data_IF_001956067495
#
_entry.id   IF_001956067495
#
_cell.length_a   1.000
_cell.length_b   1.000
_cell.length_c   1.000
_cell.angle_alpha   90.00
_cell.angle_beta   90.00
_cell.angle_gamma   90.00
#
_symmetry.space_group_name_H-M   'P 1'
#
loop_
_entity.id
_entity.type
_entity.pdbx_description
1 polymer ?
#
# COMPACT_ATOMS: atom_id res chain seq x y z
N UNK A 1 -25.70 -36.69 60.83
CA UNK A 1 -26.18 -36.27 59.21
C UNK A 1 -25.97 -34.37 58.98
N UNK A 2 -25.94 -34.32 57.99
CA UNK A 2 -26.28 -32.74 57.65
C UNK A 2 -24.59 -32.13 58.15
N UNK A 3 -23.85 -32.11 57.05
CA UNK A 3 -22.84 -31.17 56.51
C UNK A 3 -23.34 -30.21 55.83
N UNK A 4 -23.63 -28.85 56.51
CA UNK A 4 -23.96 -27.58 55.96
C UNK A 4 -22.58 -26.52 55.59
N UNK A 5 -22.04 -26.47 54.69
CA UNK A 5 -20.85 -25.77 53.68
C UNK A 5 -21.73 -24.58 53.21
N UNK A 6 -21.59 -23.61 53.82
CA UNK A 6 -21.96 -22.32 52.65
C UNK A 6 -20.83 -21.46 52.56
N UNK A 7 -20.93 -22.26 51.01
CA UNK A 7 -19.93 -21.58 49.86
C UNK A 7 -20.98 -20.96 48.97
N UNK A 8 -21.42 -19.58 49.39
CA UNK A 8 -21.71 -19.19 48.52
C UNK A 8 -20.87 -18.04 47.75
N UNK A 9 -20.34 -18.08 46.66
CA UNK A 9 -19.81 -18.38 45.26
C UNK A 9 -20.23 -16.34 45.28
N UNK A 10 -18.95 -15.77 45.65
CA UNK A 10 -18.65 -14.32 44.57
C UNK A 10 -18.78 -14.50 43.79
N UNK A 11 -19.55 -14.86 42.51
CA UNK A 11 -19.10 -14.74 41.11
C UNK A 11 -18.32 -13.50 41.04
N UNK A 12 -17.46 -13.26 40.64
CA UNK A 12 -16.51 -11.92 40.42
C UNK A 12 -16.42 -12.15 38.43
N UNK A 13 -17.63 -11.02 38.03
CA UNK A 13 -17.89 -10.77 37.04
C UNK A 13 -16.58 -10.37 36.56
N UNK A 14 -15.92 -11.02 35.24
CA UNK A 14 -15.27 -11.04 34.45
C UNK A 14 -15.74 -11.10 33.38
N UNK A 15 -17.33 -10.27 32.53
CA UNK A 15 -17.23 -9.82 31.21
C UNK A 15 -15.58 -9.21 30.96
N UNK A 16 -15.36 -9.79 30.02
CA UNK A 16 -13.96 -9.27 29.12
C UNK A 16 -14.49 -8.16 28.20
N UNK A 17 -14.27 -7.01 28.21
CA UNK A 17 -14.52 -5.83 27.35
C UNK A 17 -14.13 -7.02 25.97
N UNK A 18 -15.56 -7.03 25.27
CA UNK A 18 -14.96 -7.37 23.68
C UNK A 18 -15.14 -5.85 23.40
N UNK A 19 -13.77 -5.59 22.55
CA UNK A 19 -13.10 -3.82 22.63
C UNK A 19 -14.45 -3.59 21.84
N UNK A 20 -15.30 -2.38 21.71
CA UNK A 20 -16.26 -1.99 20.92
C UNK A 20 -15.25 -1.58 19.54
N UNK A 21 -16.16 -1.79 18.48
CA UNK A 21 -15.01 -1.58 16.91
C UNK A 21 -14.51 0.11 16.91
N UNK A 22 -13.49 -0.14 16.95
CA UNK A 22 -13.03 1.65 17.04
C UNK A 22 -12.46 1.49 15.55
N UNK A 23 -13.16 2.46 15.00
CA UNK A 23 -13.11 2.76 13.63
C UNK A 23 -11.56 3.47 12.69
N UNK A 24 -11.09 4.04 14.22
CA UNK A 24 -9.31 4.41 13.81
C UNK A 24 -8.84 3.07 13.98
N UNK A 25 -8.65 2.41 14.81
CA UNK A 25 -8.25 1.12 15.15
C UNK A 25 -8.59 0.09 13.47
N UNK A 26 -9.41 -0.40 12.64
CA UNK A 26 -9.73 -1.15 11.69
C UNK A 26 -9.37 -0.07 10.80
N UNK A 27 -9.34 1.05 10.42
CA UNK A 27 -8.75 2.31 9.57
C UNK A 27 -7.16 2.02 9.42
N UNK A 28 -6.52 1.58 10.69
CA UNK A 28 -4.82 1.21 10.94
C UNK A 28 -4.86 -0.29 10.45
N UNK A 29 -5.68 -0.75 10.93
CA UNK A 29 -5.33 -2.26 10.62
C UNK A 29 -5.36 -2.06 9.08
N UNK A 30 -6.76 -1.76 8.07
CA UNK A 30 -6.39 -1.77 7.02
C UNK A 30 -5.60 -1.48 6.35
N UNK A 31 -5.18 -0.24 6.23
CA UNK A 31 -4.05 0.42 5.98
C UNK A 31 -2.68 -0.07 6.17
N UNK A 32 -2.84 -1.05 7.01
CA UNK A 32 -1.39 -1.84 6.96
C UNK A 32 -1.50 -3.45 6.22
N UNK A 33 -2.53 -3.67 6.17
CA UNK A 33 -2.90 -4.85 5.11
C UNK A 33 -2.35 -4.53 3.75
N UNK A 34 -3.05 -3.23 3.60
CA UNK A 34 -2.41 -2.81 1.78
C UNK A 34 -1.35 -2.59 1.82
N UNK A 35 -0.14 -2.17 2.48
CA UNK A 35 1.26 -2.21 2.34
C UNK A 35 1.55 -3.86 2.55
N UNK A 36 0.93 -4.64 3.04
CA UNK A 36 1.08 -6.14 3.13
C UNK A 36 1.34 -6.83 1.78
N UNK A 37 -0.42 -6.24 1.30
CA UNK A 37 -0.99 -6.71 -0.35
C UNK A 37 -0.53 -5.89 -1.39
N UNK A 38 0.18 -4.90 -1.38
CA UNK A 38 1.25 -4.13 -2.20
C UNK A 38 2.24 -5.01 -2.59
N UNK A 39 2.90 -5.44 -1.08
CA UNK A 39 4.89 -5.89 -1.04
C UNK A 39 4.14 -7.14 -1.55
N UNK A 40 3.79 -8.11 -1.16
CA UNK A 40 3.59 -9.55 -1.72
C UNK A 40 2.95 -9.51 -2.93
N UNK A 41 2.44 -8.38 -4.11
CA UNK A 41 2.34 -8.21 -5.35
C UNK A 41 3.41 -8.04 -6.20
N UNK A 42 4.41 -7.55 -5.19
CA UNK A 42 5.96 -6.87 -5.71
C UNK A 42 6.36 -8.32 -5.81
N UNK A 43 6.28 -9.13 -4.69
CA UNK A 43 7.42 -10.30 -4.73
C UNK A 43 6.89 -11.22 -5.47
N UNK A 44 5.24 -11.51 -5.94
CA UNK A 44 4.61 -12.31 -6.74
C UNK A 44 5.49 -11.91 -8.31
N UNK A 45 4.71 -10.38 -8.69
CA UNK A 45 4.92 -9.86 -10.10
C UNK A 45 6.35 -9.90 -10.57
N UNK A 46 6.80 -8.87 -9.71
CA UNK A 46 8.51 -8.75 -10.07
C UNK A 46 9.23 -9.78 -9.65
N UNK A 47 9.39 -10.16 -8.62
CA UNK A 47 10.10 -11.10 -8.04
C UNK A 47 10.10 -12.52 -8.02
N UNK A 48 8.62 -12.79 -9.03
CA UNK A 48 8.52 -14.36 -8.47
C UNK A 48 8.83 -15.18 -7.67
N UNK A 49 8.57 -14.55 -7.02
CA UNK A 49 9.23 -15.04 -5.31
C UNK A 49 7.53 -15.81 -4.93
N UNK A 50 6.95 -16.53 -5.52
CA UNK A 50 5.65 -16.92 -5.22
C UNK A 50 5.27 -17.69 -3.73
N UNK A 51 6.79 -17.99 -3.26
CA UNK A 51 6.71 -18.90 -1.61
C UNK A 51 7.36 -17.51 -0.64
N UNK A 52 7.47 -16.55 -0.99
CA UNK A 52 7.98 -15.24 -0.60
C UNK A 52 6.34 -14.46 -0.12
N UNK A 53 5.94 -14.09 -1.24
CA UNK A 53 4.48 -13.48 -0.54
C UNK A 53 3.57 -14.48 0.14
N UNK A 54 3.35 -15.51 -0.50
CA UNK A 54 2.20 -16.49 0.22
C UNK A 54 3.01 -16.38 1.67
N UNK A 55 4.11 -16.15 2.66
CA UNK A 55 4.66 -16.33 3.48
C UNK A 55 4.42 -15.11 4.42
N UNK A 56 4.40 -13.81 3.34
CA UNK A 56 4.29 -12.41 4.01
C UNK A 56 2.86 -12.42 4.28
N UNK A 57 1.70 -13.07 3.23
CA UNK A 57 0.49 -12.89 3.53
C UNK A 57 -0.13 -13.47 4.69
N UNK A 58 0.88 -14.71 4.56
CA UNK A 58 0.24 -15.95 5.62
C UNK A 58 0.71 -15.29 6.99
N UNK A 59 1.48 -14.48 7.24
CA UNK A 59 1.94 -13.87 8.47
C UNK A 59 1.08 -12.86 8.32
N UNK A 60 1.04 -12.41 8.15
CA UNK A 60 0.26 -11.29 8.42
C UNK A 60 -1.39 -11.23 8.62
N UNK A 61 -2.08 -12.22 7.64
CA UNK A 61 -3.42 -12.45 7.86
C UNK A 61 -3.16 -13.23 9.80
N UNK A 62 -2.52 -13.91 10.14
CA UNK A 62 -2.22 -14.93 11.52
C UNK A 62 -2.13 -13.65 12.36
N UNK A 63 -1.53 -12.92 12.29
CA UNK A 63 -1.29 -11.55 13.23
C UNK A 63 -2.07 -10.41 13.42
N UNK A 64 -3.09 -10.97 12.67
CA UNK A 64 -3.98 -9.93 12.29
C UNK A 64 -5.83 -10.39 12.79
N UNK A 65 -5.63 -11.58 12.77
CA UNK A 65 -6.96 -12.16 13.39
C UNK A 65 -7.19 -12.47 14.56
N UNK A 66 -6.44 -12.23 15.76
CA UNK A 66 -6.86 -11.94 16.97
C UNK A 66 -7.18 -10.71 17.54
N UNK A 67 -6.32 -9.77 16.61
CA UNK A 67 -7.08 -8.34 16.38
C UNK A 67 -8.43 -8.02 15.85
N UNK A 68 -8.88 -8.82 15.74
CA UNK A 68 -10.17 -8.82 14.87
C UNK A 68 -11.38 -9.41 15.61
N UNK A 69 -10.97 -9.56 17.13
CA UNK A 69 -12.39 -10.03 18.44
C UNK A 69 -13.70 -9.41 17.73
N UNK A 70 -13.60 -8.20 17.84
CA UNK A 70 -15.15 -7.61 17.51
C UNK A 70 -15.43 -7.35 16.27
N UNK A 71 -15.17 -8.65 15.63
CA UNK A 71 -15.31 -8.43 13.90
C UNK A 71 -15.33 -10.20 13.22
N UNK A 72 -16.03 -11.08 14.45
CA UNK A 72 -16.33 -12.68 13.81
C UNK A 72 -16.54 -12.80 12.68
N UNK A 73 -17.15 -11.98 11.75
CA UNK A 73 -17.26 -12.20 10.16
C UNK A 73 -16.18 -12.23 9.37
N UNK A 74 -15.16 -10.99 9.63
CA UNK A 74 -13.66 -10.92 9.38
C UNK A 74 -13.12 -12.01 9.71
N UNK A 75 -12.95 -12.99 10.85
CA UNK A 75 -11.90 -13.65 11.50
C UNK A 75 -12.13 -14.80 10.51
N UNK A 76 -13.96 -15.16 10.62
CA UNK A 76 -14.15 -16.57 9.68
C UNK A 76 -13.24 -16.21 8.33
N UNK A 77 -13.52 -15.29 7.77
CA UNK A 77 -12.88 -15.01 6.10
C UNK A 77 -11.37 -15.09 5.95
N UNK A 78 -10.42 -14.93 7.37
CA UNK A 78 -9.54 -14.96 7.35
C UNK A 78 -8.97 -16.43 7.61
N UNK A 79 -9.90 -17.30 8.34
CA UNK A 79 -9.59 -18.90 8.58
C UNK A 79 -9.66 -19.22 7.29
N UNK A 80 -11.14 -19.10 6.63
CA UNK A 80 -11.28 -19.92 5.31
C UNK A 80 -10.11 -19.49 4.21
N UNK A 81 -9.41 -17.76 4.06
CA UNK A 81 -8.66 -17.79 3.68
C UNK A 81 -7.09 -19.30 3.89
N UNK A 82 -6.96 -18.84 4.83
CA UNK A 82 -5.54 -19.56 5.46
C UNK A 82 -5.58 -21.16 5.28
N UNK A 83 -7.27 -22.06 5.12
CA UNK A 83 -7.17 -23.24 5.81
C UNK A 83 -7.32 -23.51 3.46
N UNK A 84 -8.07 -22.44 3.19
CA UNK A 84 -7.87 -22.57 1.54
C UNK A 84 -6.15 -22.54 1.19
N UNK A 85 -5.47 -22.06 1.51
CA UNK A 85 -4.27 -21.79 0.99
C UNK A 85 -3.41 -23.19 1.71
N UNK A 86 -3.58 -23.63 2.67
CA UNK A 86 -3.12 -24.48 3.25
C UNK A 86 -3.51 -26.40 2.59
N UNK A 87 -4.86 -26.21 1.77
CA UNK A 87 -4.84 -27.39 1.20
C UNK A 87 -4.77 -27.07 -0.63
N UNK A 88 -3.99 -25.95 -0.78
CA UNK A 88 -3.18 -25.72 -2.55
C UNK A 88 -1.33 -26.54 -2.06
N UNK A 89 -1.38 -26.70 -2.95
CA UNK A 89 -0.15 -27.34 -3.12
C UNK A 89 1.21 -26.41 -3.85
N UNK A 90 0.76 -25.65 -5.27
CA UNK A 90 1.01 -24.74 -5.49
C UNK A 90 1.65 -23.62 -5.20
N UNK A 91 2.76 -22.81 -4.73
CA UNK A 91 2.73 -21.57 -4.21
C UNK A 91 2.27 -20.42 -4.76
N UNK A 92 2.21 -20.18 -5.66
CA UNK A 92 1.72 -19.28 -6.56
C UNK A 92 0.12 -19.49 -6.62
N UNK A 93 -0.16 -20.23 -6.29
CA UNK A 93 -2.09 -20.37 -6.16
C UNK A 93 -2.02 -19.90 -4.37
N UNK A 94 -1.60 -20.75 -3.75
CA UNK A 94 -1.18 -20.13 -2.49
C UNK A 94 -1.22 -18.76 -2.09
N UNK A 95 -0.86 -17.87 -2.54
CA UNK A 95 -0.29 -16.57 -2.63
C UNK A 95 -1.12 -15.75 -2.79
N UNK A 96 -1.96 -16.53 -4.42
CA UNK A 96 -3.29 -15.68 -4.84
C UNK A 96 -4.11 -15.87 -4.00
N UNK A 97 -4.70 -17.03 -3.47
CA UNK A 97 -6.03 -17.10 -2.38
C UNK A 97 -5.83 -16.35 -0.82
N UNK A 98 -4.55 -16.33 -0.79
CA UNK A 98 -4.30 -15.19 0.68
C UNK A 98 -4.20 -13.84 -0.26
N UNK A 99 -3.78 -13.19 -0.92
CA UNK A 99 -4.18 -12.10 -1.36
C UNK A 99 -5.75 -11.69 -1.53
N UNK A 100 -6.42 -12.30 -2.04
CA UNK A 100 -8.30 -12.27 -1.87
C UNK A 100 -8.28 -12.27 -0.74
N UNK A 101 -8.49 -13.55 0.70
CA UNK A 101 -8.50 -13.41 1.55
C UNK A 101 -7.73 -11.52 2.03
N UNK A 102 -6.78 -11.27 2.09
CA UNK A 102 -6.31 -9.63 2.70
C UNK A 102 -7.32 -8.52 1.75
N UNK A 103 -7.90 -8.79 0.32
CA UNK A 103 -8.62 -7.85 -0.12
C UNK A 103 -9.82 -8.04 0.27
N UNK A 104 -10.05 -8.92 0.45
CA UNK A 104 -11.90 -9.33 1.53
C UNK A 104 -11.88 -8.78 2.95
N UNK A 105 -10.75 -8.86 3.88
CA UNK A 105 -10.42 -8.48 4.91
C UNK A 105 -10.49 -6.88 4.81
N UNK A 106 -9.58 -5.95 3.84
CA UNK A 106 -9.88 -4.68 3.87
C UNK A 106 -10.96 -4.15 3.75
N UNK A 107 -11.44 -5.07 2.72
CA UNK A 107 -13.06 -4.34 2.19
C UNK A 107 -13.45 -4.49 3.34
N UNK A 108 -14.09 -5.80 3.77
CA UNK A 108 -14.93 -5.64 5.83
C UNK A 108 -14.22 -4.76 6.61
N UNK A 109 -13.35 -4.33 6.39
CA UNK A 109 -12.94 -3.27 7.81
C UNK A 109 -13.36 -1.83 6.91
N UNK A 110 -13.92 -1.66 6.31
CA UNK A 110 -14.37 -0.07 5.70
C UNK A 110 -15.43 -0.08 5.95
N UNK A 111 -16.52 -1.22 6.22
CA UNK A 111 -18.04 -1.49 6.78
C UNK A 111 -18.16 -0.88 7.87
N UNK A 112 -19.11 -0.08 8.57
CA UNK A 112 -18.99 0.11 10.30
C UNK A 112 -19.64 -1.23 10.51
N UNK A 113 -19.17 -1.79 11.46
CA UNK A 113 -19.76 -3.13 12.69
C UNK A 113 -21.14 -2.65 12.56
N UNK A 114 -21.61 -3.41 11.49
CA UNK A 114 -22.87 -4.17 12.09
C UNK A 114 -23.74 -4.82 12.81
N UNK A 115 -24.53 -4.74 13.84
CA UNK A 115 -24.45 -5.54 15.20
C UNK A 115 -24.54 -7.05 14.75
N UNK A 116 -23.43 -7.47 16.17
CA UNK A 116 -23.33 -9.23 15.81
C UNK A 116 -24.85 -10.09 15.57
N UNK A 117 -25.11 -10.65 14.51
CA UNK A 117 -25.70 -11.45 13.77
C UNK A 117 -24.51 -12.55 13.87
N UNK A 118 -24.51 -13.41 14.67
CA UNK A 118 -24.01 -15.00 14.75
C UNK A 118 -24.78 -15.97 13.42
N UNK A 119 -23.80 -16.34 12.25
CA UNK A 119 -24.92 -16.83 11.16
C UNK A 119 -24.48 -18.37 11.76
N UNK A 120 -25.68 -18.85 12.00
CA UNK A 120 -25.34 -20.19 12.50
C UNK A 120 -25.44 -21.30 10.91
N UNK A 121 -24.63 -22.57 10.69
CA UNK A 121 -23.39 -22.66 9.64
C UNK A 121 -24.85 -23.15 8.62
N UNK A 122 -25.08 -22.64 7.55
CA UNK A 122 -25.59 -23.36 6.40
C UNK A 122 -24.21 -24.43 5.45
N UNK A 123 -24.60 -25.42 5.28
CA UNK A 123 -23.90 -26.68 5.01
C UNK A 123 -24.24 -26.39 3.04
N UNK A 124 -23.00 -26.83 2.61
CA UNK A 124 -22.79 -27.20 1.41
C UNK A 124 -23.58 -26.87 0.17
N UNK A 125 -22.41 -26.25 -0.90
CA UNK A 125 -22.68 -26.82 -2.17
C UNK A 125 -21.43 -26.88 -2.94
N UNK A 126 -20.82 -27.94 -2.97
CA UNK A 126 -20.05 -28.47 -3.94
C UNK A 126 -20.01 -28.47 -4.90
N UNK A 127 -19.17 -27.67 -5.96
CA UNK A 127 -18.65 -28.15 -7.43
C UNK A 127 -17.69 -29.04 -7.41
N UNK A 128 -17.64 -30.10 -7.54
CA UNK A 128 -16.46 -30.84 -8.23
C UNK A 128 -16.43 -30.76 -9.59
N UNK A 129 -15.14 -31.56 -10.55
CA UNK A 129 -14.25 -30.43 -11.11
C UNK A 129 -15.16 -30.67 -12.71
N UNK A 130 -14.53 -29.34 -13.18
CA UNK A 130 -14.92 -30.08 -14.34
C UNK A 130 -13.09 -29.65 -15.56
N UNK A 131 -12.60 -30.59 -16.60
CA UNK A 131 -11.65 -30.75 -16.96
C UNK A 131 -11.25 -30.12 -17.77
N UNK A 132 -9.63 -28.96 -18.37
CA UNK A 132 -8.93 -28.68 -19.45
C UNK A 132 -9.70 -28.82 -20.43
N UNK A 133 -9.45 -27.52 -21.50
CA UNK A 133 -8.79 -27.78 -22.35
C UNK A 133 -8.09 -26.53 -22.99
N UNK A 134 -7.02 -26.94 -23.39
CA UNK A 134 -5.69 -26.12 -23.83
C UNK A 134 -5.89 -25.29 -24.73
N UNK A 135 -5.76 -23.57 -25.16
CA UNK A 135 -5.43 -23.70 -26.49
C UNK A 135 -4.00 -22.60 -26.99
N UNK A 136 -3.43 -23.35 -28.09
CA UNK A 136 -2.10 -22.50 -28.70
C UNK A 136 -3.00 -23.30 -30.12
N UNK A 137 -1.98 -22.35 -31.10
CA UNK A 137 -1.95 -21.01 -31.72
C UNK A 137 -2.37 -20.66 -32.78
N UNK A 138 -2.98 -19.05 -33.20
CA UNK A 138 -2.41 -18.59 -34.33
C UNK A 138 -2.64 -16.94 -34.59
N UNK A 139 -1.96 -16.26 -34.41
CA UNK A 139 -1.03 -15.61 -35.60
C UNK A 139 -2.04 -14.36 -36.28
N UNK A 140 -0.98 -13.28 -36.10
CA UNK A 140 -1.22 -12.00 -37.07
C UNK A 140 -2.37 -11.47 -38.06
N UNK A 141 -3.05 -10.04 -37.41
CA UNK A 141 -2.03 -9.25 -38.59
C UNK A 141 -1.96 -7.62 -38.24
N UNK A 142 -1.10 -7.02 -37.91
CA UNK A 142 -1.24 -5.54 -38.45
C UNK A 142 -1.85 -4.69 -39.27
N UNK A 143 -2.11 -3.42 -39.48
CA UNK A 143 -1.35 -2.19 -39.86
C UNK A 143 -1.14 -1.03 -39.42
N UNK A 144 -0.04 -0.83 -39.34
CA UNK A 144 0.37 0.78 -39.10
C UNK A 144 0.35 1.63 -40.85
N UNK A 145 0.80 3.06 -40.84
CA UNK A 145 0.79 4.22 -39.98
C UNK A 145 0.46 5.36 -40.34
N UNK A 146 0.73 6.23 -40.38
CA UNK A 146 1.28 8.49 -40.08
C UNK A 146 -0.24 9.36 -40.01
N UNK A 147 0.43 10.13 -39.49
CA UNK A 147 1.67 11.10 -39.23
C UNK A 147 0.66 12.47 -38.89
N UNK A 148 1.35 12.89 -37.46
CA UNK A 148 1.39 14.81 -37.80
C UNK A 148 0.16 15.89 -37.32
N UNK A 149 0.52 16.46 -36.42
CA UNK A 149 0.54 17.59 -36.49
C UNK A 149 0.62 18.68 -35.08
N UNK A 150 2.00 19.29 -34.74
CA UNK A 150 1.64 20.69 -33.76
C UNK A 150 1.51 21.74 -34.73
N UNK A 151 0.28 22.93 -34.16
CA UNK A 151 1.25 23.88 -33.53
C UNK A 151 0.81 24.84 -32.05
N UNK A 152 1.98 24.84 -31.57
CA UNK A 152 1.43 26.49 -30.38
C UNK A 152 1.68 27.60 -31.12
N UNK A 153 1.60 28.74 -30.46
CA UNK A 153 1.53 29.40 -29.24
C UNK A 153 0.93 30.51 -28.28
N UNK A 154 1.03 30.36 -27.12
CA UNK A 154 0.49 31.68 -26.18
C UNK A 154 -0.28 31.47 -25.20
N UNK A 155 0.16 32.23 -23.83
CA UNK A 155 0.04 33.05 -23.00
C UNK A 155 -0.91 32.50 -22.06
N UNK A 156 -0.86 32.29 -20.99
CA UNK A 156 -1.21 32.94 -19.28
C UNK A 156 -2.52 32.23 -18.92
N UNK A 157 -2.58 30.82 -17.87
CA UNK A 157 -3.32 31.59 -16.71
C UNK A 157 -2.79 30.46 -15.99
N UNK A 158 -2.07 30.48 -14.55
CA UNK A 158 -2.36 29.73 -13.45
C UNK A 158 -3.75 29.31 -13.27
N UNK A 159 -4.07 27.75 -13.17
CA UNK A 159 -5.25 27.28 -12.80
C UNK A 159 -4.18 26.30 -12.03
N UNK A 160 -5.03 27.06 -10.47
CA UNK A 160 -5.25 26.12 -9.44
C UNK A 160 -6.43 25.01 -9.72
N UNK A 161 -6.17 23.73 -8.76
CA UNK A 161 -7.05 22.56 -8.39
C UNK A 161 -6.35 21.72 -8.99
N UNK A 162 -6.05 20.29 -7.94
CA UNK A 162 -7.00 19.35 -7.50
C UNK A 162 -6.07 19.22 -5.56
N UNK A 163 -7.69 19.56 -4.62
CA UNK A 163 -7.28 19.07 -3.41
C UNK A 163 -7.06 17.76 -3.57
N UNK A 164 -6.08 17.15 -3.29
CA UNK A 164 -6.03 15.23 -2.86
C UNK A 164 -5.46 15.41 -1.52
N UNK A 165 -6.34 15.66 -0.15
CA UNK A 165 -5.60 15.99 0.94
C UNK A 165 -4.76 14.78 1.61
N UNK A 166 -3.22 14.80 1.66
CA UNK A 166 -2.76 14.27 2.67
C UNK A 166 -2.01 15.60 2.89
N UNK A 167 -2.59 16.26 4.48
CA UNK A 167 -2.36 17.47 4.72
C UNK A 167 -0.37 17.06 5.44
N UNK A 168 0.54 17.55 5.22
CA UNK A 168 1.58 17.83 6.03
C UNK A 168 1.91 19.45 5.80
N UNK A 169 3.16 19.99 6.70
CA UNK A 169 3.55 21.33 6.23
C UNK A 169 4.41 21.16 4.93
N UNK A 170 4.30 22.65 4.32
CA UNK A 170 5.03 22.67 3.02
C UNK A 170 6.90 22.52 3.31
N UNK A 171 7.14 22.08 1.84
CA UNK A 171 8.58 21.37 2.29
C UNK A 171 9.13 22.81 0.70
N UNK A 172 9.94 23.07 0.89
CA UNK A 172 10.60 23.92 -0.77
C UNK A 172 12.13 24.08 -0.65
N UNK A 173 13.05 24.02 -1.95
CA UNK A 173 13.55 24.43 -1.88
C UNK A 173 14.36 24.62 -3.71
N UNK A 174 15.74 24.16 -3.76
CA UNK A 174 16.30 24.42 -5.09
C UNK A 174 17.04 23.17 -5.66
N UNK A 175 16.87 22.83 -6.74
CA UNK A 175 17.53 21.45 -7.37
C UNK A 175 18.78 22.23 -7.72
N UNK A 176 20.30 21.51 -7.60
CA UNK A 176 21.43 21.84 -8.28
C UNK A 176 22.23 21.06 -8.26
N UNK A 177 22.94 20.75 -9.61
CA UNK A 177 23.99 19.35 -10.09
C UNK A 177 25.24 20.24 -10.31
N UNK A 178 26.14 20.10 -10.04
CA UNK A 178 27.97 20.51 -9.70
C UNK A 178 27.66 22.93 -10.12
N UNK A 179 26.77 22.72 -9.25
CA UNK A 179 26.03 24.00 -8.90
C UNK A 179 25.54 24.81 -10.08
N UNK A 180 24.83 23.72 -11.22
CA UNK A 180 23.96 24.33 -12.20
C UNK A 180 22.67 23.91 -11.82
N UNK A 181 21.87 25.47 -11.95
CA UNK A 181 20.42 25.03 -11.47
C UNK A 181 19.74 23.89 -12.36
N UNK A 182 18.52 23.14 -12.45
CA UNK A 182 18.33 21.91 -12.92
C UNK A 182 16.97 22.21 -12.69
N UNK A 183 16.20 22.66 -14.28
CA UNK A 183 14.81 22.69 -14.11
C UNK A 183 14.50 21.37 -14.76
N UNK A 184 12.99 21.60 -14.84
CA UNK A 184 12.16 20.68 -14.68
C UNK A 184 12.92 19.03 -14.23
N UNK A 185 13.47 19.23 -13.18
CA UNK A 185 13.58 18.03 -12.27
C UNK A 185 12.36 17.37 -11.74
N UNK A 186 12.25 15.76 -12.03
CA UNK A 186 11.26 14.83 -10.63
C UNK A 186 12.09 14.52 -9.83
N UNK A 187 11.90 15.27 -8.28
CA UNK A 187 11.87 14.83 -7.11
C UNK A 187 10.60 13.97 -6.74
N UNK A 188 11.34 12.77 -5.87
CA UNK A 188 10.58 11.44 -5.37
C UNK A 188 10.95 11.62 -3.98
N UNK A 189 9.80 11.90 -2.99
CA UNK A 189 9.72 11.42 -1.71
C UNK A 189 9.69 10.53 -1.12
N UNK A 190 10.05 9.30 -1.08
CA UNK A 190 10.15 8.28 -0.26
C UNK A 190 9.90 7.98 1.17
N UNK A 191 8.95 7.50 1.72
CA UNK A 191 9.37 7.69 3.31
C UNK A 191 10.16 6.36 4.15
N UNK A 192 11.04 6.78 4.49
CA UNK A 192 12.36 5.67 4.63
C UNK A 192 11.84 4.85 6.76
N UNK A 193 10.68 5.41 7.19
CA UNK A 193 10.06 5.16 8.43
C UNK A 193 8.69 4.04 8.22
N UNK A 194 9.04 3.66 7.18
CA UNK A 194 7.46 2.09 6.93
C UNK A 194 6.32 3.04 7.64
N UNK A 195 6.01 3.96 6.91
CA UNK A 195 4.71 4.69 6.93
C UNK A 195 4.19 3.55 5.97
N UNK A 196 3.61 2.71 6.34
CA UNK A 196 2.91 1.47 5.17
C UNK A 196 1.77 2.00 4.64
N UNK A 197 1.66 2.91 3.56
CA UNK A 197 0.41 3.16 2.84
C UNK A 197 0.79 4.57 2.08
N UNK A 198 1.38 5.56 2.67
CA UNK A 198 1.72 6.81 2.44
C UNK A 198 2.16 6.66 0.91
N UNK A 199 2.15 7.88 0.15
CA UNK A 199 2.39 7.32 -1.25
C UNK A 199 3.54 8.42 -1.39
N UNK A 200 4.11 7.95 -2.09
CA UNK A 200 5.78 8.78 -2.38
C UNK A 200 4.93 10.00 -2.80
N UNK A 201 5.89 11.16 -2.59
CA UNK A 201 5.36 12.74 -2.51
C UNK A 201 6.30 12.89 -3.69
N UNK A 202 5.71 13.25 -5.13
CA UNK A 202 6.38 13.97 -6.46
C UNK A 202 6.18 15.28 -6.25
N UNK A 203 7.53 16.11 -6.69
CA UNK A 203 7.76 17.45 -6.70
C UNK A 203 8.52 17.44 -7.98
N UNK A 204 7.81 18.65 -9.29
CA UNK A 204 8.89 18.70 -10.18
C UNK A 204 9.17 20.49 -10.31
N UNK A 205 10.48 20.55 -10.35
CA UNK A 205 11.02 22.05 -10.31
C UNK A 205 10.64 22.98 -11.45
N UNK A 206 10.26 24.08 -10.97
CA UNK A 206 10.18 25.40 -12.35
C UNK A 206 11.29 25.52 -13.19
N UNK A 207 11.32 26.36 -13.95
CA UNK A 207 12.24 26.63 -14.67
C UNK A 207 13.51 27.80 -13.79
N UNK A 208 13.16 27.74 -12.84
CA UNK A 208 14.18 28.76 -11.53
C UNK A 208 14.43 27.57 -11.35
N UNK A 209 14.58 26.26 -11.36
CA UNK A 209 14.99 24.93 -10.39
C UNK A 209 14.47 24.53 -9.14
N UNK A 210 13.29 25.43 -9.03
CA UNK A 210 12.75 25.41 -7.46
C UNK A 210 11.59 24.82 -7.46
N UNK A 211 11.03 23.96 -6.31
CA UNK A 211 9.99 22.93 -6.19
C UNK A 211 10.07 23.48 -4.75
N UNK A 212 7.99 22.46 -4.62
CA UNK A 212 7.35 22.47 -3.70
C UNK A 212 6.71 20.94 -3.01
N UNK A 213 6.46 20.88 -2.13
CA UNK A 213 5.86 19.29 -1.78
C UNK A 213 5.61 19.76 -0.79
N UNK A 214 4.24 18.75 0.10
CA UNK A 214 3.69 19.01 1.28
C UNK A 214 4.01 17.17 1.67
N UNK A 215 4.99 17.50 2.80
CA UNK A 215 5.20 16.03 3.43
C UNK A 215 4.88 16.31 4.90
N UNK A 216 4.54 15.21 5.07
CA UNK A 216 4.06 14.19 6.81
C UNK A 216 5.69 14.52 7.26
N UNK A 217 5.57 14.60 8.64
CA UNK A 217 6.75 14.60 9.84
C UNK A 217 7.06 13.06 9.38
N UNK A 218 8.39 13.13 9.25
CA UNK A 218 9.72 11.87 8.97
C UNK A 218 10.42 11.72 8.04
N UNK A 219 11.31 10.96 7.83
CA UNK A 219 12.21 10.53 7.26
C UNK A 219 11.60 10.09 5.74
N UNK A 220 12.65 10.57 4.64
CA UNK A 220 11.84 10.51 3.37
C UNK A 220 13.46 9.53 2.36
N UNK A 221 13.99 8.90 1.71
CA UNK A 221 14.92 8.81 0.87
C UNK A 221 14.14 9.55 -0.62
N UNK A 222 15.25 10.86 -1.33
CA UNK A 222 15.16 11.49 -1.90
C UNK A 222 15.60 10.54 -3.35
N UNK A 223 14.55 10.96 -4.52
CA UNK A 223 15.37 10.55 -5.70
C UNK A 223 15.08 11.81 -6.70
N UNK A 224 15.83 11.89 -7.81
CA UNK A 224 15.52 13.27 -8.49
C UNK A 224 16.30 12.40 -9.82
N UNK A 225 15.38 12.79 -10.77
CA UNK A 225 15.54 12.73 -12.28
C UNK A 225 15.02 13.48 -13.28
N UNK A 226 15.83 14.25 -14.22
CA UNK A 226 15.77 15.28 -15.06
C UNK A 226 16.07 14.54 -16.49
N UNK A 227 14.88 15.56 -17.11
CA UNK A 227 15.37 15.12 -18.46
C UNK A 227 15.48 16.20 -19.62
N UNK A 228 16.23 15.85 -20.56
CA UNK A 228 16.21 17.32 -21.42
C UNK A 228 16.06 17.43 -22.88
N UNK A 229 15.50 17.71 -23.48
CA UNK A 229 15.33 16.90 -25.30
C UNK A 229 15.54 15.06 -25.31
N UNK A 230 14.75 14.68 -24.33
CA UNK A 230 14.38 13.32 -24.22
C UNK A 230 15.46 12.46 -23.79
N UNK A 231 17.03 13.11 -23.05
CA UNK A 231 18.06 12.63 -22.93
C UNK A 231 18.09 12.90 -20.95
N UNK A 232 18.36 11.72 -20.56
CA UNK A 232 18.66 12.14 -18.85
C UNK A 232 19.61 13.00 -18.34
N UNK A 233 19.51 14.47 -17.97
CA UNK A 233 20.85 15.07 -18.16
C UNK A 233 21.76 14.60 -16.43
N UNK A 234 21.07 14.04 -15.06
CA UNK A 234 21.24 13.56 -14.07
C UNK A 234 21.74 12.35 -14.30
N UNK A 235 22.95 11.80 -13.48
CA UNK A 235 23.56 10.68 -13.62
C UNK A 235 22.21 9.52 -12.71
N UNK A 236 21.99 8.34 -13.40
CA UNK A 236 21.79 7.17 -12.84
C UNK A 236 21.23 7.04 -11.54
N UNK A 237 22.34 6.96 -10.55
CA UNK A 237 22.57 7.10 -9.47
C UNK A 237 21.28 7.91 -8.45
N UNK A 238 21.09 9.11 -8.64
CA UNK A 238 19.96 9.73 -7.97
C UNK A 238 18.72 9.53 -8.35
N UNK A 239 18.02 8.63 -9.37
CA UNK A 239 17.04 8.07 -10.05
C UNK A 239 16.63 7.36 -8.93
N UNK A 240 17.35 6.37 -8.66
CA UNK A 240 16.65 5.04 -7.36
C UNK A 240 17.18 5.56 -5.71
N UNK A 241 15.89 5.21 -5.43
CA UNK A 241 16.06 5.34 -4.01
C UNK A 241 17.51 4.64 -2.89
N UNK A 242 17.70 3.38 -3.25
CA UNK A 242 18.98 2.77 -2.95
C UNK A 242 20.04 3.36 -3.55
N UNK A 243 20.41 3.98 -4.45
CA UNK A 243 21.92 4.62 -5.19
C UNK A 243 21.68 6.05 -4.93
N UNK A 244 20.84 6.70 -4.45
CA UNK A 244 20.98 8.17 -4.64
C UNK A 244 21.68 8.42 -3.40
N UNK A 245 21.59 8.01 -2.23
CA UNK A 245 22.01 8.65 -0.78
C UNK A 245 21.65 9.65 -0.46
N UNK A 246 20.18 10.38 -0.95
CA UNK A 246 19.97 11.36 -0.52
C UNK A 246 18.38 11.14 0.17
N UNK A 247 19.04 11.38 1.26
CA UNK A 247 17.96 11.64 2.78
C UNK A 247 17.14 13.22 2.83
N UNK A 248 16.02 13.29 3.65
CA UNK A 248 15.41 14.42 4.41
C UNK A 248 14.84 13.79 5.08
N UNK A 249 14.56 14.61 6.23
CA UNK A 249 13.90 14.48 7.39
C UNK A 249 13.37 15.70 7.69
N UNK A 250 11.96 15.39 7.34
CA UNK A 250 11.07 16.53 7.10
C UNK A 250 10.32 16.89 8.90
N UNK A 251 10.47 17.98 9.14
CA UNK A 251 9.60 18.64 10.67
C UNK A 251 8.00 18.46 10.54
N UNK A 252 7.68 18.61 11.73
CA UNK A 252 6.33 18.88 11.81
C UNK A 252 5.81 20.38 10.90
N UNK A 253 6.81 21.18 10.44
CA UNK A 253 6.39 22.53 10.41
C UNK A 253 7.24 22.66 8.99
N UNK A 254 6.72 23.80 8.48
CA UNK A 254 6.88 24.21 6.77
C UNK A 254 8.85 24.82 7.08
N UNK A 255 9.30 23.91 5.81
CA UNK A 255 10.68 24.03 5.92
C UNK A 255 11.24 24.31 4.82
N UNK A 256 12.67 24.29 4.62
CA UNK A 256 13.55 24.35 3.07
C UNK A 256 14.54 23.15 3.19
N UNK A 257 14.70 22.66 2.08
CA UNK A 257 15.82 21.62 1.43
C UNK A 257 16.01 21.89 0.16
N UNK A 258 17.15 22.39 0.17
CA UNK A 258 17.90 22.68 -0.95
C UNK A 258 18.59 21.04 -1.25
N UNK A 259 18.84 20.75 -2.88
CA UNK A 259 19.04 19.61 -3.38
C UNK A 259 20.08 19.78 -4.09
N UNK A 260 21.62 19.82 -3.64
CA UNK A 260 22.55 19.88 -4.07
C UNK A 260 23.40 18.59 -4.78
N UNK A 261 23.82 17.93 -6.15
CA UNK A 261 24.18 16.81 -6.53
C UNK A 261 25.42 16.89 -6.92
N UNK A 262 26.07 16.18 -6.98
CA UNK A 262 27.61 16.07 -7.39
C UNK A 262 27.87 15.65 -8.60
#
# INVERSE_FOLDING_TARGET
MSRLFLAAALAALVAGAAGAADPVFDKALRDSLAGVHNSGADLYNQGKDYAGAFRLYEGALRTSRPLLAHRPATQAAIDDGLAAAARESDAAKKAFLLHEAIEKVRSDLKEPVKGAVVPEPKKTVTPEPKKTVTPEPKKTTEPEPKKTTTPEPKKTTVPEVKKGAAGGPEVKGKVTYKGQPVADATLTFTTLDRMVGVPAVTAKTGADATYRATLVAGRYAVTVTATANGKAVLPARYAAADTSGLTFVAPAGASTFDVDLQ
#
